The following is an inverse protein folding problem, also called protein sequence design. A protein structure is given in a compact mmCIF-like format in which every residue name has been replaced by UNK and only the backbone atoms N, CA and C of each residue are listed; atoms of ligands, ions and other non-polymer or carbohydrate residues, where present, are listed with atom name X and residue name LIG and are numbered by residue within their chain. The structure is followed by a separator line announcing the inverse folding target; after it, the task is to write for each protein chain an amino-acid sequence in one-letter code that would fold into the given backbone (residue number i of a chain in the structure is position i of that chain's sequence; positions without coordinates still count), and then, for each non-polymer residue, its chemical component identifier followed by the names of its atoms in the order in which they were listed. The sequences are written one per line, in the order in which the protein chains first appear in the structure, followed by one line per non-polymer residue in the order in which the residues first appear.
data_IF_889213585600
#
_entry.id   IF_889213585600
#
_cell.length_a   1.000
_cell.length_b   1.000
_cell.length_c   1.000
_cell.angle_alpha   90.00
_cell.angle_beta   90.00
_cell.angle_gamma   90.00
#
_symmetry.space_group_name_H-M   'P 1'
#
loop_
_entity.id
_entity.type
_entity.pdbx_description
1 polymer ?
#
# COMPACT_ATOMS: atom_id res chain seq x y z
N UNK A 1 9.29 3.47 -24.04
CA UNK A 1 7.82 3.67 -23.29
C UNK A 1 7.68 2.51 -21.81
N UNK A 2 7.75 1.68 -22.12
CA UNK A 2 7.29 0.84 -21.07
C UNK A 2 8.21 1.45 -19.68
N UNK A 3 9.70 1.55 -19.96
CA UNK A 3 10.48 1.61 -18.35
C UNK A 3 10.53 2.61 -17.70
N UNK A 4 9.60 3.91 -17.95
CA UNK A 4 9.23 4.86 -17.11
C UNK A 4 7.83 4.44 -16.92
N UNK A 5 7.03 3.79 -17.03
CA UNK A 5 5.83 3.39 -16.36
C UNK A 5 6.70 2.74 -15.15
N UNK A 6 7.25 1.46 -15.93
CA UNK A 6 7.93 0.53 -14.66
C UNK A 6 8.83 1.55 -13.37
N UNK A 7 9.35 2.49 -13.60
CA UNK A 7 10.17 3.51 -12.74
C UNK A 7 9.18 3.98 -11.81
N UNK A 8 8.25 4.74 -11.94
CA UNK A 8 6.98 5.67 -11.87
C UNK A 8 6.50 4.47 -10.80
N UNK A 9 6.00 3.27 -10.96
CA UNK A 9 5.20 2.04 -10.35
C UNK A 9 6.19 1.60 -9.06
N UNK A 10 7.72 1.39 -9.82
CA UNK A 10 8.32 1.46 -7.89
C UNK A 10 8.84 2.76 -7.46
N UNK A 11 8.89 3.99 -7.66
CA UNK A 11 8.16 5.08 -6.99
C UNK A 11 7.16 5.29 -5.86
N UNK A 12 6.14 4.74 -6.36
CA UNK A 12 4.36 4.70 -5.67
C UNK A 12 4.34 3.80 -5.15
N UNK A 13 5.19 1.98 -5.71
CA UNK A 13 5.67 1.24 -4.57
C UNK A 13 6.44 1.44 -3.39
N UNK A 14 7.66 2.21 -3.60
CA UNK A 14 8.24 2.49 -2.58
C UNK A 14 7.67 3.61 -1.26
N UNK A 15 7.11 4.34 -2.01
CA UNK A 15 6.42 5.64 -1.27
C UNK A 15 5.21 4.87 0.14
N UNK A 16 4.36 3.67 -0.52
CA UNK A 16 3.29 3.02 -0.31
C UNK A 16 4.12 2.22 0.76
N UNK A 17 4.85 1.41 0.06
CA UNK A 17 5.74 0.44 0.98
C UNK A 17 6.45 1.39 2.72
N UNK A 18 6.98 2.36 2.30
CA UNK A 18 7.84 3.06 3.57
C UNK A 18 6.27 3.33 4.65
N UNK A 19 5.28 4.13 3.94
CA UNK A 19 4.19 4.09 5.05
C UNK A 19 3.53 2.94 5.26
N UNK A 20 3.56 1.96 5.06
CA UNK A 20 2.81 0.29 5.51
C UNK A 20 4.13 0.11 6.67
N UNK A 21 5.73 -0.22 6.32
CA UNK A 21 6.80 -0.18 7.19
C UNK A 21 6.28 0.66 8.14
N UNK A 22 5.84 2.10 8.33
CA UNK A 22 5.93 3.38 9.28
C UNK A 22 4.94 2.75 10.38
N UNK A 23 3.66 3.01 9.45
CA UNK A 23 2.13 1.99 10.20
C UNK A 23 2.71 1.29 10.72
N UNK A 24 3.21 -0.65 10.39
CA UNK A 24 3.79 -1.06 11.53
C UNK A 24 5.06 -1.41 12.92
N UNK A 25 5.85 -0.11 12.51
CA UNK A 25 6.67 0.32 13.48
C UNK A 25 5.84 1.20 14.49
N UNK A 26 5.05 1.60 14.04
CA UNK A 26 4.04 2.39 15.05
C UNK A 26 3.27 1.46 16.25
N UNK A 27 3.75 1.85 17.48
CA UNK A 27 3.40 1.30 18.00
C UNK A 27 2.10 1.29 18.48
N UNK A 28 0.97 0.12 18.75
CA UNK A 28 -0.34 0.38 18.58
C UNK A 28 -0.86 1.00 20.23
N UNK A 29 -1.09 2.27 19.71
CA UNK A 29 -1.58 2.73 20.61
C UNK A 29 -3.34 2.24 20.91
N UNK A 30 -3.29 1.81 22.79
CA UNK A 30 -4.06 1.69 23.26
C UNK A 30 -5.54 2.06 23.22
N UNK A 31 -5.81 2.38 21.65
CA UNK A 31 -7.27 2.96 21.35
C UNK A 31 -8.30 2.15 22.19
N UNK A 32 -9.02 2.45 23.82
CA UNK A 32 -9.65 1.56 24.29
C UNK A 32 -10.84 1.51 23.34
N UNK A 33 -11.28 2.08 22.24
CA UNK A 33 -12.42 1.60 21.45
C UNK A 33 -12.36 0.91 20.27
N UNK A 34 -11.08 0.17 20.04
CA UNK A 34 -11.13 -0.56 19.25
C UNK A 34 -9.73 -1.58 18.73
N UNK A 35 -9.65 -2.00 20.04
CA UNK A 35 -9.18 -3.22 20.02
C UNK A 35 -9.01 -4.53 19.36
N UNK A 36 -7.34 -4.20 18.67
CA UNK A 36 -7.35 -5.60 17.17
C UNK A 36 -7.64 -5.32 15.95
N UNK A 37 -8.32 -3.63 15.85
CA UNK A 37 -8.79 -3.38 14.52
C UNK A 37 -7.71 -2.86 13.34
N UNK A 38 -6.92 -2.01 14.28
CA UNK A 38 -5.75 -1.25 13.92
C UNK A 38 -4.75 -2.56 13.16
N UNK A 39 -4.84 -3.81 14.25
CA UNK A 39 -3.57 -4.50 13.77
C UNK A 39 -4.36 -5.31 12.60
N UNK A 40 -5.17 -5.81 12.42
CA UNK A 40 -5.73 -6.35 11.17
C UNK A 40 -5.60 -5.61 9.87
N UNK A 41 -5.87 -3.89 9.88
CA UNK A 41 -5.55 -2.99 9.04
C UNK A 41 -3.92 -3.23 8.51
N UNK A 42 -2.92 -3.22 9.69
CA UNK A 42 -1.89 -2.99 9.60
C UNK A 42 -1.45 -4.00 8.92
N UNK A 43 -1.91 -5.67 9.34
CA UNK A 43 -1.42 -6.70 8.59
C UNK A 43 -2.04 -7.16 6.88
N UNK A 44 -3.11 -6.45 6.47
CA UNK A 44 -4.24 -6.46 5.52
C UNK A 44 -2.92 -5.41 4.58
N UNK A 45 -2.43 -4.11 5.10
CA UNK A 45 -1.73 -3.15 4.37
C UNK A 45 -0.57 -3.85 3.57
N UNK A 46 -0.03 -4.69 4.58
CA UNK A 46 1.37 -5.49 4.42
C UNK A 46 1.09 -6.36 3.35
N UNK A 47 -0.30 -7.35 3.67
CA UNK A 47 -0.43 -8.64 2.74
C UNK A 47 -0.42 -7.39 1.22
N UNK A 48 -1.13 -6.44 0.90
CA UNK A 48 -1.28 -6.20 -0.15
C UNK A 48 0.38 -5.54 -0.91
N UNK A 49 0.57 -5.03 0.04
CA UNK A 49 2.35 -4.52 -0.52
C UNK A 49 2.93 -5.75 -0.83
N UNK A 50 2.88 -6.98 -0.99
CA UNK A 50 3.31 -7.76 -1.51
C UNK A 50 2.45 -8.11 -2.99
N UNK A 51 1.24 -8.28 -2.72
CA UNK A 51 0.46 -8.12 -3.90
C UNK A 51 1.20 -7.07 -5.26
N UNK A 52 0.94 -6.04 -4.62
CA UNK A 52 1.46 -4.81 -5.39
C UNK A 52 2.87 -5.07 -6.31
N UNK A 53 3.60 -5.27 -5.47
CA UNK A 53 4.93 -6.02 -5.90
C UNK A 53 4.76 -7.09 -6.54
N UNK A 54 4.20 -8.10 -6.60
CA UNK A 54 4.01 -9.54 -7.50
C UNK A 54 3.83 -8.84 -8.38
N UNK A 55 2.67 -7.54 -8.87
CA UNK A 55 2.01 -7.31 -9.88
C UNK A 55 3.05 -6.37 -10.59
N UNK A 56 3.56 -5.67 -9.76
CA UNK A 56 4.76 -5.02 -11.13
C UNK A 56 5.97 -5.70 -11.40
N UNK A 57 6.44 -6.98 -10.62
CA UNK A 57 6.94 -7.58 -11.07
C UNK A 57 6.86 -8.44 -12.41
N UNK A 58 5.41 -8.36 -12.81
CA UNK A 58 4.82 -9.11 -13.43
C UNK A 58 5.45 -8.52 -15.13
N UNK A 59 5.69 -9.35 -15.90
CA UNK A 59 6.10 -8.81 -17.24
C UNK A 59 4.39 -8.04 -18.08
N UNK A 60 3.87 -8.62 -17.85
CA UNK A 60 2.45 -8.32 -18.64
C UNK A 60 2.23 -6.58 -18.25
N UNK A 61 1.59 -5.76 -19.31
CA UNK A 61 1.68 -4.36 -18.82
C UNK A 61 0.53 -4.08 -18.18
N UNK A 62 -0.74 -4.92 -18.67
CA UNK A 62 -1.55 -4.75 -17.78
C UNK A 62 -1.47 -5.39 -16.40
N UNK A 63 -0.51 -5.73 -15.82
CA UNK A 63 -0.08 -5.79 -14.88
C UNK A 63 0.08 -4.83 -13.92
N UNK A 64 1.19 -3.72 -14.65
CA UNK A 64 1.76 -2.84 -14.18
C UNK A 64 0.64 -1.49 -13.90
N UNK A 65 -0.39 -1.53 -14.81
CA UNK A 65 -1.56 -0.42 -14.73
C UNK A 65 -2.73 -1.22 -13.55
N UNK A 66 -3.10 -2.53 -13.52
CA UNK A 66 -3.49 -2.85 -12.20
C UNK A 66 -2.78 -2.32 -10.83
N UNK A 67 -1.27 -2.67 -10.76
CA UNK A 67 -0.70 -2.05 -9.64
C UNK A 67 -0.63 -0.68 -9.65
N UNK A 68 -0.52 0.31 -10.76
CA UNK A 68 -0.91 1.37 -9.96
C UNK A 68 -1.87 2.16 -9.49
N UNK A 69 -3.14 1.38 -9.98
CA UNK A 69 -4.43 1.66 -9.67
C UNK A 69 -4.84 0.91 -8.35
N UNK A 70 -4.22 0.43 -7.67
CA UNK A 70 -4.32 -0.55 -6.49
C UNK A 70 -3.33 0.19 -5.94
N UNK A 71 -2.42 1.09 -6.06
CA UNK A 71 -1.41 1.90 -4.81
C UNK A 71 -2.51 2.83 -4.68
N UNK A 72 -3.03 3.64 -5.91
CA UNK A 72 -3.96 4.92 -5.52
C UNK A 72 -5.38 4.91 -5.28
N UNK A 73 -5.74 3.67 -5.30
CA UNK A 73 -6.59 3.45 -4.41
C UNK A 73 -6.71 3.82 -2.80
N UNK A 74 -5.32 2.51 -2.46
CA UNK A 74 -5.26 2.16 -1.14
C UNK A 74 -4.65 4.20 -0.61
N UNK A 75 -3.70 4.44 -1.34
CA UNK A 75 -3.53 6.36 -0.83
C UNK A 75 -4.83 7.15 -0.65
N UNK A 76 -5.73 6.72 -1.19
CA UNK A 76 -7.30 7.39 -1.54
C UNK A 76 -8.26 7.09 -0.35
N UNK A 77 -8.25 5.74 -0.17
CA UNK A 77 -8.32 5.08 1.20
C UNK A 77 -7.74 5.54 2.62
N UNK A 78 -6.61 5.39 2.50
CA UNK A 78 -5.68 5.68 3.63
C UNK A 78 -6.21 7.46 4.07
N UNK A 79 -6.02 8.28 3.09
CA UNK A 79 -6.20 9.73 3.44
C UNK A 79 -7.55 10.06 3.84
N UNK A 80 -8.45 9.41 3.42
CA UNK A 80 -10.41 9.32 3.70
C UNK A 80 -10.31 8.85 5.47
N UNK A 81 -9.28 7.86 5.50
CA UNK A 81 -9.45 7.78 7.17
C UNK A 81 -8.60 8.59 8.38
N UNK A 82 -7.97 9.19 7.20
CA UNK A 82 -7.16 10.15 7.85
C UNK A 82 -7.62 11.45 8.07
N UNK A 83 -9.03 11.93 7.48
CA UNK A 83 -9.48 12.75 7.39
C UNK A 83 -10.55 12.88 8.21
N UNK A 84 -11.43 11.49 8.72
CA UNK A 84 -12.31 11.51 8.85
C UNK A 84 -12.40 10.70 10.34
#
# INVERSE_FOLDING_TARGET
MFNVITYLNWLLICFYGSSVVWALVQPVSVSHEMPGVESKIKVVGFLLLIVIIALNLSSYPWAKVASMVLVISMLGIIRWFSDN
#
